data_IF_308969975149
#
_entry.id   IF_308969975149
#
_cell.length_a   1.000
_cell.length_b   1.000
_cell.length_c   1.000
_cell.angle_alpha   90.00
_cell.angle_beta   90.00
_cell.angle_gamma   90.00
#
_symmetry.space_group_name_H-M   'P 1'
#
loop_
_entity.id
_entity.type
_entity.pdbx_description
1 polymer ?
#
# COMPACT_ATOMS: atom_id res chain seq x y z
N UNK A 1 -47.21 33.11 -40.60
CA UNK A 1 -45.71 33.38 -40.39
C UNK A 1 -45.15 33.23 -38.89
N UNK A 2 -45.44 33.22 -37.82
CA UNK A 2 -44.64 33.34 -36.92
C UNK A 2 -44.00 31.43 -36.22
N UNK A 3 -44.75 30.78 -36.60
CA UNK A 3 -44.63 29.47 -35.70
C UNK A 3 -43.71 28.91 -36.81
N UNK A 4 -43.13 29.13 -37.86
CA UNK A 4 -41.77 28.63 -38.19
C UNK A 4 -40.70 29.15 -37.43
N UNK A 5 -40.50 30.44 -37.01
CA UNK A 5 -39.40 30.68 -35.85
C UNK A 5 -39.55 29.93 -34.72
N UNK A 6 -40.20 29.78 -34.10
CA UNK A 6 -40.85 28.85 -32.73
C UNK A 6 -40.07 27.42 -33.03
N UNK A 7 -40.80 26.79 -34.40
CA UNK A 7 -40.68 25.45 -34.19
C UNK A 7 -38.76 25.23 -34.82
N UNK A 8 -37.54 26.58 -34.84
CA UNK A 8 -36.68 26.89 -35.50
C UNK A 8 -35.58 26.69 -33.74
N UNK A 9 -36.49 27.85 -33.30
CA UNK A 9 -35.85 27.64 -32.18
C UNK A 9 -36.13 26.43 -31.41
N UNK A 10 -36.64 25.72 -31.24
CA UNK A 10 -37.10 24.14 -30.42
C UNK A 10 -36.15 22.75 -31.05
N UNK A 11 -35.98 23.42 -32.47
CA UNK A 11 -34.63 22.06 -32.80
C UNK A 11 -33.52 22.58 -32.89
N UNK A 12 -33.41 23.67 -32.87
CA UNK A 12 -31.78 24.22 -32.24
C UNK A 12 -31.74 23.98 -30.49
N UNK A 13 -32.81 24.10 -29.46
CA UNK A 13 -32.54 23.58 -28.73
C UNK A 13 -32.34 22.25 -28.44
N UNK A 14 -33.07 21.33 -29.20
CA UNK A 14 -32.94 19.89 -29.12
C UNK A 14 -31.47 19.40 -29.69
N UNK A 15 -30.43 20.30 -30.41
CA UNK A 15 -29.71 20.03 -31.12
C UNK A 15 -28.09 19.87 -30.12
N UNK A 16 -28.67 20.44 -28.55
CA UNK A 16 -27.07 20.03 -27.96
C UNK A 16 -27.60 18.78 -27.40
N UNK A 17 -26.62 18.07 -27.85
CA UNK A 17 -26.32 16.74 -27.60
C UNK A 17 -25.03 17.31 -26.54
N UNK A 18 -24.97 17.05 -25.00
CA UNK A 18 -23.85 17.64 -24.06
C UNK A 18 -23.47 16.18 -23.85
N UNK A 19 -22.35 16.00 -24.53
CA UNK A 19 -21.25 14.76 -23.79
C UNK A 19 -21.20 14.82 -22.02
N UNK A 20 -21.92 14.59 -21.77
CA UNK A 20 -21.71 13.71 -20.16
C UNK A 20 -20.36 13.34 -19.58
N UNK A 21 -19.21 13.31 -20.09
CA UNK A 21 -18.31 13.15 -19.52
C UNK A 21 -17.95 14.12 -18.31
N UNK A 22 -17.74 13.06 -16.72
CA UNK A 22 -17.85 14.02 -15.36
C UNK A 22 -16.06 14.14 -15.28
N UNK A 23 -15.63 14.95 -16.03
CA UNK A 23 -14.86 15.85 -15.22
C UNK A 23 -14.72 16.55 -13.95
N UNK A 24 -13.96 16.84 -13.19
CA UNK A 24 -13.83 17.74 -12.27
C UNK A 24 -12.34 18.09 -12.25
N UNK A 25 -12.80 19.36 -12.48
CA UNK A 25 -11.36 20.64 -12.22
C UNK A 25 -10.22 20.70 -14.04
N UNK A 26 -11.15 19.85 -14.88
CA UNK A 26 -11.18 19.92 -16.15
C UNK A 26 -12.24 20.15 -16.99
N UNK A 27 -12.15 20.23 -18.45
CA UNK A 27 -12.99 21.18 -19.32
C UNK A 27 -12.96 19.92 -20.51
N UNK A 28 -11.69 19.30 -20.39
CA UNK A 28 -11.04 18.26 -21.58
C UNK A 28 -11.10 16.95 -20.56
N UNK A 29 -12.06 16.22 -19.96
CA UNK A 29 -11.42 15.05 -19.61
C UNK A 29 -11.34 13.82 -20.31
N UNK A 30 -10.21 13.11 -19.91
CA UNK A 30 -10.00 12.00 -20.90
C UNK A 30 -11.63 11.52 -21.23
N UNK A 31 -11.04 10.84 -22.69
CA UNK A 31 -12.02 10.18 -23.62
C UNK A 31 -12.17 8.78 -22.86
N UNK A 32 -11.21 8.04 -22.28
CA UNK A 32 -11.07 6.80 -21.62
C UNK A 32 -11.74 6.81 -20.25
N UNK A 33 -12.08 8.05 -19.57
CA UNK A 33 -12.75 8.23 -18.22
C UNK A 33 -14.42 8.38 -18.58
N UNK A 34 -14.73 7.92 -17.46
CA UNK A 34 -16.29 7.80 -16.77
C UNK A 34 -16.18 9.40 -15.76
N UNK A 35 -15.29 9.35 -14.83
CA UNK A 35 -14.84 10.26 -13.84
C UNK A 35 -13.54 10.54 -14.23
N UNK A 36 -12.97 11.81 -14.10
CA UNK A 36 -11.75 12.34 -14.13
C UNK A 36 -11.54 13.72 -13.09
N UNK A 37 -10.61 13.61 -12.09
CA UNK A 37 -10.32 14.48 -10.98
C UNK A 37 -9.24 14.85 -11.42
N UNK A 38 -9.31 16.22 -11.83
CA UNK A 38 -8.04 17.14 -12.37
C UNK A 38 -7.55 18.23 -11.51
N UNK A 39 -6.75 18.15 -10.67
CA UNK A 39 -5.21 19.76 -10.11
C UNK A 39 -4.30 19.07 -9.70
N UNK A 40 -3.29 19.91 -9.38
CA UNK A 40 -2.03 20.02 -9.47
C UNK A 40 -1.60 20.07 -7.79
N UNK A 41 -3.05 20.47 -6.71
CA UNK A 41 -2.31 20.55 -6.11
C UNK A 41 -3.00 19.86 -4.55
N UNK A 42 -4.17 19.48 -5.34
CA UNK A 42 -5.53 18.56 -4.57
C UNK A 42 -5.46 17.11 -4.87
N UNK A 43 -6.20 16.25 -4.35
CA UNK A 43 -6.60 14.44 -4.18
C UNK A 43 -8.22 15.11 -4.15
N UNK A 44 -8.26 13.22 -4.21
CA UNK A 44 -9.09 13.05 -3.85
C UNK A 44 -9.88 11.93 -2.45
N UNK A 45 -10.88 13.05 -2.11
CA UNK A 45 -10.79 11.93 -0.60
C UNK A 45 -12.19 10.96 -0.72
N UNK A 46 -11.47 9.67 -0.94
CA UNK A 46 -12.83 8.77 -1.07
C UNK A 46 -13.39 8.31 0.26
N UNK A 47 -14.74 8.13 0.81
CA UNK A 47 -15.73 7.97 1.68
C UNK A 47 -14.73 7.59 2.93
N UNK A 48 -14.46 8.23 3.94
CA UNK A 48 -13.87 7.63 5.16
C UNK A 48 -14.50 6.81 5.96
N UNK A 49 -14.58 5.79 6.24
CA UNK A 49 -15.28 4.62 6.89
C UNK A 49 -15.01 3.92 7.96
N UNK A 50 -15.29 3.68 9.31
CA UNK A 50 -14.73 2.89 10.53
C UNK A 50 -15.03 1.80 10.10
N UNK A 51 -14.27 0.85 9.70
CA UNK A 51 -14.73 -0.63 9.35
C UNK A 51 -14.83 -1.62 11.06
N UNK A 52 -15.31 -2.44 10.93
CA UNK A 52 -15.14 -2.83 12.07
C UNK A 52 -14.52 -4.71 12.34
N UNK A 53 -14.54 -5.17 10.65
CA UNK A 53 -13.91 -6.26 10.34
C UNK A 53 -13.47 -6.44 9.15
N UNK A 54 -12.71 -6.98 8.51
CA UNK A 54 -12.09 -6.84 7.22
C UNK A 54 -13.18 -7.89 6.18
N UNK A 55 -13.71 -8.70 7.05
CA UNK A 55 -14.75 -9.96 6.71
C UNK A 55 -16.04 -9.38 6.74
N UNK A 56 -16.31 -8.38 7.00
CA UNK A 56 -17.47 -7.72 7.41
C UNK A 56 -18.24 -6.66 6.61
N UNK A 57 -18.84 -6.48 5.86
CA UNK A 57 -19.40 -5.43 4.87
C UNK A 57 -20.02 -4.35 5.29
N UNK A 58 -20.33 -4.44 6.20
CA UNK A 58 -21.01 -3.47 7.56
C UNK A 58 -19.88 -2.30 7.48
N UNK A 59 -19.99 -0.73 7.89
CA UNK A 59 -21.40 -0.20 8.04
C UNK A 59 -21.82 0.46 6.94
N UNK A 60 -21.36 -0.25 5.49
CA UNK A 60 -21.89 0.22 4.36
C UNK A 60 -22.85 -0.60 4.21
N UNK A 61 -24.10 -0.26 3.98
CA UNK A 61 -25.82 -0.74 3.37
C UNK A 61 -25.47 -1.09 1.84
N UNK A 62 -26.26 -1.85 1.45
CA UNK A 62 -27.02 -2.20 0.15
C UNK A 62 -26.40 -3.65 -0.22
N UNK A 63 -26.30 -4.30 -1.32
CA UNK A 63 -25.93 -5.66 -1.87
C UNK A 63 -24.50 -6.61 -1.68
N UNK A 64 -23.65 -6.74 -0.95
CA UNK A 64 -22.60 -6.94 -1.08
C UNK A 64 -22.00 -7.55 -1.79
N UNK A 65 -22.65 -8.27 -2.68
CA UNK A 65 -22.38 -8.88 -3.75
C UNK A 65 -22.10 -8.24 -5.19
N UNK A 66 -22.82 -7.27 -5.15
CA UNK A 66 -22.52 -6.33 -6.32
C UNK A 66 -21.68 -5.14 -6.30
N UNK A 67 -21.07 -4.89 -5.12
CA UNK A 67 -20.80 -3.74 -4.79
C UNK A 67 -18.76 -4.33 -4.37
N UNK A 68 -18.06 -5.55 -5.75
CA UNK A 68 -16.94 -5.55 -6.46
C UNK A 68 -16.44 -4.63 -6.05
N UNK A 69 -14.88 -4.16 -5.90
CA UNK A 69 -14.36 -2.91 -6.38
C UNK A 69 -14.34 -1.52 -5.94
N UNK A 70 -15.64 -1.45 -4.79
CA UNK A 70 -15.97 -0.37 -4.20
C UNK A 70 -14.40 0.07 -3.12
N UNK A 71 -14.09 1.09 -3.69
CA UNK A 71 -12.94 2.15 -2.43
C UNK A 71 -13.22 2.68 -1.44
N UNK A 72 -13.12 2.73 -0.69
CA UNK A 72 -13.11 3.35 0.78
C UNK A 72 -11.22 3.67 1.67
N UNK A 73 -11.53 4.78 2.24
CA UNK A 73 -10.29 5.08 3.34
C UNK A 73 -10.75 4.48 4.49
N UNK A 74 -10.28 3.51 5.41
CA UNK A 74 -10.60 2.70 6.77
C UNK A 74 -10.11 3.63 7.58
N UNK A 75 -10.84 4.36 8.46
CA UNK A 75 -10.18 5.00 9.46
C UNK A 75 -10.33 4.42 11.44
N UNK A 76 -10.49 3.00 11.31
CA UNK A 76 -10.46 2.00 12.56
C UNK A 76 -9.69 1.62 12.49
N UNK A 77 -8.99 0.83 13.68
CA UNK A 77 -7.98 -0.22 14.50
C UNK A 77 -9.31 -1.07 14.73
N UNK A 78 -9.59 -2.31 14.75
CA UNK A 78 -10.67 -3.04 14.95
C UNK A 78 -10.60 -4.28 14.83
N UNK A 79 -11.52 -5.46 15.00
CA UNK A 79 -11.39 -6.55 15.06
C UNK A 79 -10.24 -7.19 15.61
N UNK A 80 -10.05 -8.80 15.61
CA UNK A 80 -9.23 -9.56 15.92
C UNK A 80 -8.36 -10.78 14.90
N UNK A 81 -7.11 -10.41 14.63
CA UNK A 81 -6.66 -11.29 13.53
C UNK A 81 -7.38 -12.79 13.70
N UNK A 82 -7.99 -13.22 12.59
CA UNK A 82 -6.60 -12.69 11.26
C UNK A 82 -7.94 -11.57 10.40
N UNK A 83 -8.57 -11.33 10.90
CA UNK A 83 -9.91 -10.17 10.40
C UNK A 83 -9.61 -8.42 10.55
N UNK A 84 -8.98 -8.37 11.88
CA UNK A 84 -8.25 -6.84 11.81
C UNK A 84 -8.00 -6.02 11.08
N UNK A 85 -8.11 -5.18 11.46
CA UNK A 85 -8.25 -3.94 10.06
C UNK A 85 -7.53 -2.21 10.93
N UNK A 86 -6.85 -2.08 10.28
CA UNK A 86 -6.25 -1.11 10.77
C UNK A 86 -6.64 0.59 9.35
N UNK A 87 -6.06 1.48 9.97
CA UNK A 87 -6.18 2.59 9.17
C UNK A 87 -5.63 2.90 7.89
N UNK A 88 -6.42 2.76 6.94
CA UNK A 88 -5.84 3.07 5.52
C UNK A 88 -6.87 2.93 3.80
N UNK A 89 -6.30 2.51 3.25
CA UNK A 89 -7.33 2.08 1.80
C UNK A 89 -7.52 0.79 1.87
N UNK A 90 -8.89 0.48 1.59
CA UNK A 90 -9.41 -0.65 1.48
C UNK A 90 -10.77 -0.51 0.20
N UNK A 91 -10.07 -2.08 -0.52
CA UNK A 91 -11.27 -2.44 -1.54
C UNK A 91 -12.44 -3.58 -1.26
N UNK A 92 -13.31 -3.57 -1.70
CA UNK A 92 -14.59 -4.50 -1.30
C UNK A 92 -13.53 -5.95 -2.17
N UNK A 93 -13.24 -6.91 -2.43
CA UNK A 93 -13.24 -7.99 -3.16
C UNK A 93 -14.36 -8.60 -3.56
N UNK A 94 -15.37 -8.17 -3.00
CA UNK A 94 -16.98 -9.10 -3.06
C UNK A 94 -17.25 -10.03 -1.92
N UNK A 95 -16.27 -10.27 -0.92
CA UNK A 95 -16.30 -10.95 -0.05
C UNK A 95 -15.38 -10.39 1.51
N UNK A 96 -14.99 -9.88 1.41
CA UNK A 96 -14.15 -9.04 2.57
C UNK A 96 -13.42 -7.64 1.78
N UNK A 97 -13.18 -6.74 2.87
CA UNK A 97 -12.11 -5.65 2.75
C UNK A 97 -10.89 -6.28 2.95
N UNK A 98 -10.08 -5.84 1.51
CA UNK A 98 -8.74 -6.02 0.89
C UNK A 98 -8.13 -4.95 1.39
N UNK A 99 -7.08 -4.49 1.93
CA UNK A 99 -6.70 -3.73 2.04
C UNK A 99 -5.28 -3.21 0.88
N UNK A 100 -4.90 -2.02 0.11
CA UNK A 100 -4.33 -1.82 -0.28
C UNK A 100 -2.76 -1.11 0.07
N UNK A 101 -2.16 -2.41 0.52
CA UNK A 101 -0.47 -2.31 0.86
C UNK A 101 -0.05 -1.53 0.09
N UNK A 102 1.35 -1.15 0.32
CA UNK A 102 2.64 -0.36 -0.54
C UNK A 102 3.12 -1.22 -1.02
N UNK A 103 3.55 -1.91 -2.24
CA UNK A 103 4.25 -2.70 -3.19
C UNK A 103 5.66 -2.41 -2.38
N UNK A 104 6.36 -3.73 -3.13
CA UNK A 104 7.79 -3.45 -2.64
C UNK A 104 8.62 -2.33 -2.94
N UNK A 105 9.07 -1.58 -2.31
CA UNK A 105 10.10 -0.41 -3.00
C UNK A 105 12.10 -0.42 -2.68
N UNK A 106 12.66 -0.46 -3.82
CA UNK A 106 13.79 -0.58 -3.74
C UNK A 106 14.71 0.22 -2.92
N UNK A 107 15.36 0.43 -2.02
CA UNK A 107 16.73 1.13 -1.91
C UNK A 107 17.98 0.72 -2.25
N UNK A 108 18.89 1.31 -3.18
CA UNK A 108 19.87 0.64 -3.69
C UNK A 108 21.28 1.14 -2.87
N UNK A 109 20.72 1.58 -2.04
CA UNK A 109 21.45 3.68 -1.13
C UNK A 109 22.63 2.71 -0.11
N UNK A 110 22.26 1.73 0.49
CA UNK A 110 22.56 1.69 1.34
C UNK A 110 24.64 0.45 1.79
N UNK A 111 25.43 0.99 2.46
CA UNK A 111 26.72 1.09 2.27
C UNK A 111 27.17 0.88 3.30
N UNK A 112 26.84 0.91 4.39
CA UNK A 112 27.15 0.90 5.99
C UNK A 112 25.66 0.64 7.01
N UNK A 113 26.64 0.28 8.27
CA UNK A 113 25.96 0.05 8.88
C UNK A 113 24.34 0.94 9.35
N UNK A 114 22.93 0.54 9.69
CA UNK A 114 22.14 1.50 9.64
C UNK A 114 20.87 0.67 10.65
N UNK A 115 20.19 1.45 11.27
CA UNK A 115 18.95 1.04 12.00
C UNK A 115 17.54 1.14 10.88
N UNK A 116 16.62 0.03 10.87
CA UNK A 116 15.76 0.40 10.29
C UNK A 116 14.64 1.15 11.12
N UNK A 117 13.37 1.65 9.91
CA UNK A 117 12.39 2.63 11.15
C UNK A 117 11.01 1.93 10.71
N UNK A 118 10.18 2.33 11.17
CA UNK A 118 9.04 2.03 10.55
C UNK A 118 8.38 2.01 9.20
N UNK A 119 9.08 3.49 8.49
CA UNK A 119 8.74 3.76 7.10
C UNK A 119 9.91 3.12 5.74
N UNK A 120 10.58 2.00 6.85
CA UNK A 120 11.19 0.77 5.76
C UNK A 120 10.27 -0.21 5.88
N UNK A 121 8.82 -0.45 5.93
CA UNK A 121 7.83 -1.12 5.83
C UNK A 121 7.93 -1.83 4.08
N UNK A 122 7.97 -2.54 3.72
CA UNK A 122 7.86 -3.44 2.26
C UNK A 122 9.18 -2.25 1.50
N UNK A 123 10.17 -2.22 2.21
CA UNK A 123 11.43 -1.97 1.52
C UNK A 123 12.22 -3.36 1.08
N UNK A 124 13.30 -3.34 -0.09
CA UNK A 124 14.12 -4.23 -0.04
C UNK A 124 15.27 -2.93 -0.48
N UNK A 125 15.98 -3.72 0.60
CA UNK A 125 17.42 -3.18 0.64
C UNK A 125 18.91 -3.37 0.03
N UNK A 126 19.30 -3.17 -1.20
CA UNK A 126 20.53 -3.76 -1.69
C UNK A 126 21.86 -2.74 -1.17
N UNK A 127 22.76 -3.65 -0.02
CA UNK A 127 23.68 -3.48 0.34
C UNK A 127 24.95 -3.70 -0.41
N UNK A 128 25.55 -2.70 -0.69
CA UNK A 128 26.51 -3.05 -1.85
C UNK A 128 28.09 -2.95 -0.96
N UNK A 129 27.71 -2.88 0.39
CA UNK A 129 29.45 -2.74 1.04
C UNK A 129 30.34 -4.38 0.81
N UNK A 130 31.27 -3.77 0.55
CA UNK A 130 32.72 -4.71 0.80
C UNK A 130 32.86 -5.34 2.21
N UNK A 131 32.63 -4.67 3.22
CA UNK A 131 32.87 -4.83 4.45
C UNK A 131 31.43 -5.37 5.06
N UNK A 132 31.41 -6.32 6.39
CA UNK A 132 30.38 -5.85 7.20
C UNK A 132 29.55 -5.30 7.37
N UNK A 133 28.01 -5.30 7.48
CA UNK A 133 26.84 -4.08 7.37
C UNK A 133 26.09 -4.73 8.35
N UNK A 134 25.97 -3.86 9.78
CA UNK A 134 25.13 -4.70 10.51
C UNK A 134 23.79 -3.66 10.73
N UNK A 135 22.19 -4.51 9.99
CA UNK A 135 21.07 -3.92 10.26
C UNK A 135 20.67 -3.87 11.64
N UNK A 136 20.75 -2.67 12.25
CA UNK A 136 20.09 -3.23 13.22
C UNK A 136 18.17 -2.79 13.91
N UNK A 137 17.88 -4.09 14.24
CA UNK A 137 16.08 -3.96 14.52
C UNK A 137 15.93 -3.60 15.38
N UNK A 138 14.66 -2.41 15.94
CA UNK A 138 14.50 -1.49 16.94
C UNK A 138 13.37 -2.12 17.96
N UNK A 139 12.56 -2.09 18.69
CA UNK A 139 11.73 -2.58 19.39
C UNK A 139 10.74 -1.35 19.05
N UNK A 140 9.14 -2.24 18.67
CA UNK A 140 8.33 -0.86 18.43
C UNK A 140 7.70 -0.79 16.93
N UNK A 141 8.62 -1.86 16.11
CA UNK A 141 8.16 -1.76 14.54
C UNK A 141 6.71 -2.78 14.39
N UNK A 142 5.74 -2.14 13.96
CA UNK A 142 4.31 -2.74 13.61
C UNK A 142 4.33 -4.22 13.11
N UNK A 143 3.40 -5.27 14.11
CA UNK A 143 2.97 -5.98 13.47
C UNK A 143 3.15 -6.76 12.05
N UNK A 144 3.65 -7.63 11.47
CA UNK A 144 3.76 -7.67 9.97
C UNK A 144 4.73 -6.34 9.46
N UNK A 145 5.22 -5.97 9.77
CA UNK A 145 6.49 -5.53 9.58
C UNK A 145 7.52 -6.31 8.75
N UNK A 146 7.39 -5.58 7.33
CA UNK A 146 8.65 -6.45 6.42
C UNK A 146 9.50 -6.36 5.89
N UNK A 147 10.67 -6.77 5.85
CA UNK A 147 11.48 -6.11 5.02
C UNK A 147 12.77 -6.84 4.25
N UNK A 148 13.19 -6.70 2.47
CA UNK A 148 14.29 -7.54 2.45
C UNK A 148 15.48 -6.82 2.27
N UNK A 149 16.69 -7.57 2.24
CA UNK A 149 17.80 -7.50 2.04
C UNK A 149 18.35 -8.01 0.95
N UNK A 150 19.72 -7.91 0.23
CA UNK A 150 20.10 -8.09 -0.52
C UNK A 150 21.62 -8.16 -0.64
N UNK A 151 22.58 -8.92 -0.32
CA UNK A 151 24.06 -8.27 -0.17
C UNK A 151 24.54 -8.58 -1.66
N UNK A 152 24.66 -7.24 -2.15
CA UNK A 152 25.31 -6.94 -3.83
C UNK A 152 27.10 -7.13 -3.52
N UNK A 153 27.37 -6.21 -2.61
CA UNK A 153 28.87 -6.24 -2.51
C UNK A 153 29.88 -7.47 -2.07
N UNK A 154 30.82 -7.30 -1.81
CA UNK A 154 31.77 -8.60 -1.13
C UNK A 154 31.87 -9.15 0.66
N UNK A 155 30.67 -8.01 1.40
CA UNK A 155 31.22 -8.34 2.73
C UNK A 155 29.77 -8.74 2.83
N UNK A 156 29.51 -9.45 3.97
CA UNK A 156 27.85 -10.14 5.17
C UNK A 156 27.07 -8.70 5.17
N UNK A 157 25.73 -9.44 5.63
CA UNK A 157 24.87 -8.17 6.32
C UNK A 157 24.42 -9.33 7.23
N UNK A 158 24.89 -8.54 8.83
CA UNK A 158 24.35 -9.19 9.90
C UNK A 158 23.06 -8.26 10.31
N UNK A 159 21.97 -9.07 10.66
CA UNK A 159 20.61 -8.81 11.65
C UNK A 159 21.38 -8.54 13.15
N UNK A 160 20.78 -7.49 13.71
CA UNK A 160 21.02 -7.27 15.53
C UNK A 160 19.83 -6.49 15.31
N UNK A 161 18.92 -7.41 16.46
CA UNK A 161 17.85 -7.13 17.80
C UNK A 161 18.54 -5.95 18.74
N UNK A 162 17.82 -4.91 18.47
CA UNK A 162 17.94 -4.15 19.93
C UNK A 162 16.94 -3.78 20.53
N UNK A 163 16.83 -5.11 21.57
CA UNK A 163 15.93 -5.34 22.52
C UNK A 163 14.94 -6.39 21.96
N UNK A 164 15.28 -6.51 20.99
CA UNK A 164 14.17 -7.58 19.99
C UNK A 164 14.98 -8.66 20.14
N UNK A 165 13.90 -10.00 20.03
CA UNK A 165 14.09 -11.37 19.50
C UNK A 165 13.96 -11.58 18.14
N UNK A 166 15.50 -11.73 17.47
CA UNK A 166 15.26 -12.55 16.30
C UNK A 166 15.23 -13.79 16.33
N UNK A 167 14.36 -14.89 15.75
CA UNK A 167 14.33 -15.78 15.57
C UNK A 167 15.21 -16.66 14.29
N UNK A 168 15.68 -17.51 14.33
CA UNK A 168 16.56 -17.89 13.23
C UNK A 168 16.82 -19.37 12.92
N UNK A 169 16.52 -20.33 12.17
CA UNK A 169 17.35 -21.23 12.38
C UNK A 169 18.71 -21.69 11.95
N UNK A 170 18.89 -20.62 11.03
CA UNK A 170 20.61 -20.80 10.13
C UNK A 170 21.19 -19.44 10.43
N UNK A 171 21.02 -18.73 11.62
CA UNK A 171 21.60 -17.76 11.85
C UNK A 171 21.01 -16.78 11.95
N UNK A 172 21.67 -15.17 11.74
CA UNK A 172 21.82 -13.94 11.42
C UNK A 172 22.31 -13.01 10.59
N UNK A 173 23.39 -14.12 9.85
CA UNK A 173 24.38 -13.23 9.34
C UNK A 173 24.11 -13.84 7.42
N UNK A 174 23.97 -13.08 6.88
CA UNK A 174 24.01 -13.37 5.13
C UNK A 174 25.25 -14.00 4.80
N UNK A 175 25.21 -15.17 4.04
CA UNK A 175 26.06 -16.15 3.56
C UNK A 175 27.71 -15.71 2.78
N UNK A 176 27.13 -14.83 1.56
CA UNK A 176 27.94 -14.05 0.73
C UNK A 176 27.36 -12.96 -0.15
N UNK A 177 27.86 -12.79 -1.14
CA UNK A 177 27.83 -11.76 -2.25
C UNK A 177 26.24 -12.63 -2.94
N UNK A 178 25.23 -11.80 -3.03
CA UNK A 178 24.08 -12.30 -3.97
C UNK A 178 23.24 -13.20 -2.93
N UNK A 179 23.72 -13.31 -1.82
CA UNK A 179 22.30 -13.87 -0.45
C UNK A 179 21.08 -12.78 -0.39
N UNK A 180 19.97 -13.42 -0.40
CA UNK A 180 18.54 -12.69 -0.03
C UNK A 180 18.96 -12.90 1.77
N UNK A 181 18.42 -12.09 2.51
CA UNK A 181 17.54 -12.69 3.85
C UNK A 181 16.59 -11.76 3.93
N UNK A 182 15.60 -12.36 4.38
CA UNK A 182 13.90 -11.14 4.76
C UNK A 182 13.96 -11.41 6.31
N UNK A 183 13.12 -10.15 6.93
CA UNK A 183 12.66 -10.00 8.29
C UNK A 183 11.25 -10.07 8.01
N UNK A 184 10.33 -10.31 9.07
CA UNK A 184 9.15 -10.37 9.25
C UNK A 184 8.95 -10.54 11.19
N UNK A 185 8.60 -8.98 11.50
CA UNK A 185 8.31 -9.00 12.42
C UNK A 185 6.30 -9.41 13.18
N UNK A 186 6.71 -10.34 13.94
CA UNK A 186 5.55 -11.15 14.46
C UNK A 186 5.02 -10.48 15.37
N UNK A 187 5.89 -9.91 16.48
CA UNK A 187 5.26 -8.58 17.60
C UNK A 187 6.51 -7.23 17.68
N UNK A 188 5.89 -6.38 18.52
CA UNK A 188 7.03 -5.02 18.54
C UNK A 188 8.09 -5.42 18.93
N UNK A 189 9.02 -6.90 19.49
CA UNK A 189 9.51 -7.27 20.59
C UNK A 189 10.12 -8.41 20.00
N UNK A 190 9.50 -9.03 18.92
CA UNK A 190 9.97 -10.40 18.58
C UNK A 190 9.87 -10.49 16.79
N UNK A 191 10.93 -11.21 15.87
CA UNK A 191 10.49 -11.27 14.49
C UNK A 191 11.57 -12.91 14.30
N UNK A 192 11.09 -12.80 12.64
CA UNK A 192 11.63 -13.81 12.13
C UNK A 192 12.57 -13.48 10.96
N UNK A 193 13.78 -13.98 10.94
CA UNK A 193 14.70 -13.65 9.63
C UNK A 193 15.03 -15.31 9.17
N UNK A 194 14.91 -15.01 7.80
CA UNK A 194 14.73 -16.30 6.68
C UNK A 194 16.00 -15.52 5.53
N UNK A 195 15.43 -16.84 4.97
CA UNK A 195 16.34 -16.78 3.16
C UNK A 195 18.00 -17.08 3.83
N UNK A 196 19.30 -16.57 3.15
CA UNK A 196 20.32 -17.09 2.53
C UNK A 196 21.15 -16.66 4.14
N UNK A 197 20.95 -17.58 5.03
CA UNK A 197 22.01 -17.04 6.38
C UNK A 197 22.30 -17.96 6.78
N UNK A 198 23.73 -17.41 7.82
CA UNK A 198 24.24 -18.79 8.32
C UNK A 198 24.74 -18.02 10.10
N UNK A 199 25.10 -19.25 10.85
CA UNK A 199 25.56 -18.99 12.31
C UNK A 199 26.88 -18.19 12.24
#
# INVERSE_FOLDING_TARGET
MGYKKYLLLLLICLSFSTLAQTGIGTTNPNASAKLEIAATDKGFLPPRIALTASNVFAPIAGTSSAAAGLLIYNTATAGTAPNNVIPGYYYWNGTAWTQISNGLILDASKTASFQVAAADNNKLFLISSSTAVTVTIPTGLPVGFSCQFIQTGAGVITLLGSSVTLNSANGLTSRAQNSAVGLVMSSSAAGYVFGDTMN
#
